data_IF_228706542816
#
_entry.id   IF_228706542816
#
_cell.length_a   1.000
_cell.length_b   1.000
_cell.length_c   1.000
_cell.angle_alpha   90.00
_cell.angle_beta   90.00
_cell.angle_gamma   90.00
#
_symmetry.space_group_name_H-M   'P 1'
#
loop_
_entity.id
_entity.type
_entity.pdbx_description
1 polymer ?
#
# COMPACT_ATOMS: atom_id res chain seq x y z
N UNK A 1 -3.22 -2.72 -20.50
CA UNK A 1 -2.26 -3.09 -19.80
C UNK A 1 -2.60 -2.32 -18.54
N UNK A 2 -1.85 -3.40 -17.65
CA UNK A 2 -2.30 -2.86 -16.13
C UNK A 2 -1.15 -2.71 -15.29
N UNK A 3 -1.13 -2.19 -14.25
CA UNK A 3 0.17 -2.57 -13.22
C UNK A 3 -1.02 -2.64 -12.16
N UNK A 4 -0.21 -3.33 -11.18
CA UNK A 4 -0.68 -3.56 -10.05
C UNK A 4 0.30 -3.01 -8.84
N UNK A 5 -0.48 -2.29 -7.79
CA UNK A 5 0.14 -2.37 -6.69
C UNK A 5 -0.61 -2.79 -5.35
N UNK A 6 -0.22 -2.94 -4.48
CA UNK A 6 -0.03 -3.36 -3.39
C UNK A 6 -0.68 -2.38 -1.99
N UNK A 7 -2.06 -2.28 -1.88
CA UNK A 7 -2.63 -1.47 -0.63
C UNK A 7 -2.49 -1.74 0.75
N UNK A 8 -1.72 -1.58 1.60
CA UNK A 8 -1.41 -2.38 2.68
C UNK A 8 -2.02 -1.86 3.92
N UNK A 9 -2.86 -0.40 3.81
CA UNK A 9 -3.69 0.38 4.97
C UNK A 9 -4.60 1.45 4.34
N UNK A 10 -5.40 1.54 5.04
CA UNK A 10 -5.65 3.01 4.62
C UNK A 10 -6.33 4.08 6.17
N UNK A 11 -6.23 4.85 6.22
CA UNK A 11 -6.16 5.70 7.72
C UNK A 11 -6.31 7.13 7.20
N UNK A 12 -7.12 8.06 8.29
CA UNK A 12 -7.60 8.58 8.37
C UNK A 12 -7.10 10.01 8.78
N UNK A 13 -5.00 9.79 9.18
CA UNK A 13 -4.58 10.52 9.53
C UNK A 13 -3.09 10.60 8.80
N UNK A 14 -2.91 12.19 8.26
CA UNK A 14 -1.67 11.93 7.78
C UNK A 14 -0.44 11.33 8.91
N UNK A 15 -0.54 11.85 9.92
CA UNK A 15 0.51 11.33 11.04
C UNK A 15 0.66 9.60 11.27
N UNK A 16 -0.38 9.19 11.05
CA UNK A 16 -0.84 7.44 10.94
C UNK A 16 -0.08 7.43 10.22
N UNK A 17 0.01 7.95 8.72
CA UNK A 17 -0.24 7.22 7.14
C UNK A 17 1.53 7.34 7.65
N UNK A 18 1.95 8.66 7.84
CA UNK A 18 4.01 8.58 8.15
C UNK A 18 4.44 8.17 9.14
N UNK A 19 3.59 7.53 10.58
CA UNK A 19 4.00 6.67 11.27
C UNK A 19 4.35 5.20 10.81
N UNK A 20 3.31 5.19 10.17
CA UNK A 20 3.28 3.46 9.33
C UNK A 20 4.78 3.25 8.49
N UNK A 21 4.50 3.96 7.37
CA UNK A 21 5.66 4.24 6.34
C UNK A 21 6.74 4.03 7.15
N UNK A 22 7.36 5.38 8.05
CA UNK A 22 8.82 5.31 8.96
C UNK A 22 8.88 3.86 9.35
N UNK A 23 8.27 3.17 10.33
CA UNK A 23 8.44 2.38 10.74
C UNK A 23 8.38 1.37 10.10
N UNK A 24 7.94 0.56 8.86
CA UNK A 24 7.79 -0.12 7.44
C UNK A 24 9.20 0.24 7.08
N UNK A 25 9.73 1.45 6.36
CA UNK A 25 11.09 1.26 6.21
C UNK A 25 12.43 0.89 7.11
N UNK A 26 11.79 1.63 8.22
CA UNK A 26 13.06 0.82 8.95
C UNK A 26 13.26 -0.49 9.15
N UNK A 27 12.49 -1.34 8.37
CA UNK A 27 12.34 -2.61 8.28
C UNK A 27 12.71 -3.30 7.04
N UNK A 28 12.96 -2.47 6.55
CA UNK A 28 13.21 -2.96 5.16
C UNK A 28 12.28 -2.55 3.67
N UNK A 29 11.02 -2.47 3.88
CA UNK A 29 10.42 -2.05 3.27
C UNK A 29 10.48 -1.41 1.84
N UNK A 30 10.86 -1.21 0.92
CA UNK A 30 10.93 0.15 -0.47
C UNK A 30 9.75 -0.11 -1.05
N UNK A 31 10.04 1.49 -1.93
CA UNK A 31 8.26 1.39 -2.85
C UNK A 31 7.31 2.19 -2.17
N UNK A 32 7.45 2.62 -1.02
CA UNK A 32 5.76 2.53 0.30
C UNK A 32 6.03 4.12 -0.60
N UNK A 33 4.20 4.51 -0.81
CA UNK A 33 3.63 5.63 -1.39
C UNK A 33 2.43 5.36 -0.57
N UNK A 34 2.36 7.07 -0.77
CA UNK A 34 0.48 7.30 0.01
C UNK A 34 -0.21 8.14 -1.13
N UNK A 35 -1.76 7.15 -1.41
CA UNK A 35 -2.74 7.90 -1.94
C UNK A 35 -3.71 8.49 -1.17
N UNK A 36 -3.72 9.63 -1.39
CA UNK A 36 -4.51 10.48 -1.08
C UNK A 36 -6.28 10.44 -1.55
N UNK A 37 -7.37 10.01 -0.72
CA UNK A 37 -8.78 9.94 -1.26
C UNK A 37 -9.84 10.64 -0.50
N UNK A 38 -11.11 11.11 -1.26
CA UNK A 38 -11.58 12.05 -0.56
C UNK A 38 -12.63 10.83 0.44
N UNK A 39 -12.79 11.27 1.40
CA UNK A 39 -14.10 10.59 2.36
C UNK A 39 -15.64 11.23 2.18
N UNK A 40 -16.14 10.21 2.43
CA UNK A 40 -17.90 10.96 2.13
C UNK A 40 -18.47 12.10 3.09
N UNK A 41 -17.59 12.09 4.19
CA UNK A 41 -18.27 12.67 4.95
C UNK A 41 -16.94 14.26 5.47
N UNK A 42 -15.92 14.10 4.24
CA UNK A 42 -15.48 15.36 4.28
C UNK A 42 -14.17 14.72 4.96
N UNK A 43 -12.93 14.90 4.96
CA UNK A 43 -11.79 14.84 5.02
C UNK A 43 -11.56 13.72 4.05
N UNK A 44 -10.44 13.05 4.64
CA UNK A 44 -9.05 12.11 3.22
C UNK A 44 -9.35 10.72 3.93
N UNK A 45 -8.92 9.74 3.02
CA UNK A 45 -8.64 8.48 3.20
C UNK A 45 -6.96 8.94 3.09
N UNK A 46 -5.73 8.38 3.68
CA UNK A 46 -4.49 7.77 3.21
C UNK A 46 -4.36 6.50 2.83
N UNK A 47 -4.61 6.59 2.02
CA UNK A 47 -3.93 4.84 1.46
C UNK A 47 -2.47 5.14 1.44
N UNK A 48 -2.06 3.65 2.43
CA UNK A 48 -1.01 3.35 1.94
C UNK A 48 -0.23 2.69 1.09
N UNK A 49 0.74 2.41 0.30
CA UNK A 49 0.60 1.04 -1.06
C UNK A 49 2.23 0.84 -1.43
N UNK A 50 2.44 -0.12 -1.84
CA UNK A 50 3.76 -0.29 -1.81
C UNK A 50 4.05 -1.31 -3.53
N UNK A 51 4.98 -0.74 -3.86
CA UNK A 51 5.61 -1.43 -5.46
C UNK A 51 4.71 -1.02 -6.14
N UNK A 52 4.95 -1.20 -7.78
CA UNK A 52 4.27 -1.30 -9.00
C UNK A 52 4.82 -2.78 -9.68
N UNK A 53 4.04 -3.79 -9.97
CA UNK A 53 3.89 -4.96 -10.49
C UNK A 53 3.09 -5.20 -12.20
N UNK A 54 4.18 -5.63 -12.60
CA UNK A 54 3.53 -5.87 -14.27
C UNK A 54 2.21 -6.78 -13.88
N UNK A 55 2.29 -7.90 -13.41
CA UNK A 55 1.21 -8.73 -13.21
C UNK A 55 0.37 -9.12 -11.70
N UNK A 56 -0.63 -9.57 -11.40
CA UNK A 56 -1.62 -9.34 -10.49
C UNK A 56 -0.43 -10.30 -9.73
N UNK A 57 -0.19 -11.83 -10.09
CA UNK A 57 0.23 -12.72 -9.80
C UNK A 57 1.74 -12.15 -8.75
N UNK A 58 2.57 -11.41 -9.54
CA UNK A 58 3.57 -10.75 -8.77
C UNK A 58 3.41 -10.01 -7.72
N UNK A 59 2.28 -9.17 -7.96
CA UNK A 59 2.06 -8.13 -6.49
C UNK A 59 1.35 -9.29 -5.54
N UNK A 60 1.22 -10.34 -5.83
CA UNK A 60 0.42 -11.37 -4.46
C UNK A 60 1.80 -11.91 -4.15
N UNK A 61 2.56 -12.32 -4.97
CA UNK A 61 3.83 -12.90 -4.44
C UNK A 61 4.50 -12.15 -3.26
N UNK A 62 4.47 -10.86 -4.03
CA UNK A 62 5.36 -9.56 -3.06
C UNK A 62 4.79 -9.42 -1.63
N UNK A 63 3.31 -9.68 -1.61
CA UNK A 63 2.36 -9.45 -0.23
C UNK A 63 2.41 -10.41 0.73
N UNK A 64 2.10 -11.55 0.08
CA UNK A 64 2.52 -12.77 0.75
C UNK A 64 3.85 -12.92 1.45
N UNK A 65 5.31 -12.63 1.09
CA UNK A 65 6.03 -11.89 1.72
C UNK A 65 5.98 -11.15 2.59
N UNK A 66 5.63 -10.08 2.73
CA UNK A 66 5.26 -9.10 3.55
C UNK A 66 4.52 -9.50 4.72
N UNK A 67 3.40 -10.19 4.47
CA UNK A 67 2.35 -10.99 5.77
C UNK A 67 3.27 -12.62 5.75
N UNK A 68 4.25 -13.38 5.46
CA UNK A 68 4.70 -14.17 5.91
C UNK A 68 6.13 -13.66 7.08
N UNK A 69 6.73 -12.38 6.87
CA UNK A 69 7.23 -11.51 7.60
C UNK A 69 6.76 -11.28 8.64
N UNK A 70 5.86 -11.21 8.55
CA UNK A 70 4.44 -10.35 9.75
C UNK A 70 4.82 -8.67 9.98
N UNK A 71 5.27 -8.20 8.77
CA UNK A 71 5.06 -7.08 7.84
C UNK A 71 3.91 -6.19 8.04
N UNK A 72 3.07 -6.85 7.46
CA UNK A 72 1.67 -6.94 7.04
C UNK A 72 0.78 -7.74 7.40
N UNK A 73 -0.75 -7.59 7.89
CA UNK A 73 -1.44 -8.33 8.77
C UNK A 73 -2.20 -8.88 7.03
N UNK A 74 -2.66 -7.57 6.44
CA UNK A 74 -4.09 -8.48 5.02
C UNK A 74 -3.23 -7.15 4.15
N UNK A 75 -4.10 -7.52 3.00
CA UNK A 75 -3.80 -6.68 2.08
C UNK A 75 -4.56 -6.41 0.48
N UNK A 76 -4.81 -5.62 0.07
CA UNK A 76 -5.70 -5.36 -1.14
C UNK A 76 -4.72 -5.21 -2.62
N UNK A 77 -4.80 -6.21 -3.83
CA UNK A 77 -3.93 -5.74 -4.97
C UNK A 77 -5.03 -4.74 -5.84
N UNK A 78 -4.56 -3.56 -6.34
CA UNK A 78 -5.36 -2.82 -7.12
C UNK A 78 -4.64 -2.60 -8.28
N UNK A 79 -5.42 -2.74 -9.09
CA UNK A 79 -5.59 -2.66 -10.55
C UNK A 79 -4.91 -0.95 -10.93
N UNK A 80 -4.28 -0.65 -11.78
CA UNK A 80 -4.10 0.51 -12.15
C UNK A 80 -4.25 0.90 -13.40
N UNK A 81 -4.49 1.67 -13.85
CA UNK A 81 -4.43 1.87 -15.77
C UNK A 81 -2.91 2.55 -15.89
N UNK A 82 -2.49 1.82 -16.61
CA UNK A 82 -1.39 2.08 -17.59
C UNK A 82 -0.96 3.38 -18.38
N UNK A 83 -0.16 4.36 -18.42
CA UNK A 83 -0.35 5.21 -19.11
C UNK A 83 0.72 5.07 -20.57
#
# INVERSE_FOLDING_TARGET
>A
DKIFTVQIAAVISAKQADTMIGHLKKRGVEGLYIVKGLQRSGGYWYKIRVGHFPSKDEAIAYANRLVDSKLIKNYFVISLPKK
#
